data_IF_817191485002
#
_entry.id   IF_817191485002
#
_cell.length_a   1.000
_cell.length_b   1.000
_cell.length_c   1.000
_cell.angle_alpha   90.00
_cell.angle_beta   90.00
_cell.angle_gamma   90.00
#
_symmetry.space_group_name_H-M   'P 1'
#
loop_
_entity.id
_entity.type
_entity.pdbx_description
1 polymer ?
#
# COMPACT_ATOMS: atom_id res chain seq x y z
N UNK A 1 -7.67 16.54 -29.69
CA UNK A 1 -8.64 18.11 -29.08
C UNK A 1 -7.00 18.42 -28.15
N UNK A 2 -6.57 19.72 -28.55
CA UNK A 2 -4.92 20.52 -27.96
C UNK A 2 -6.08 21.03 -26.77
N UNK A 3 -5.83 20.79 -25.92
CA UNK A 3 -6.22 21.40 -24.70
C UNK A 3 -5.25 22.57 -24.53
N UNK A 4 -5.68 24.01 -24.45
CA UNK A 4 -4.92 25.51 -24.10
C UNK A 4 -4.51 25.01 -22.63
N UNK A 5 -3.33 25.18 -22.34
CA UNK A 5 -2.83 25.10 -21.16
C UNK A 5 -3.74 26.66 -20.47
N UNK A 6 -4.27 26.52 -19.57
CA UNK A 6 -5.15 28.31 -18.82
C UNK A 6 -3.96 28.49 -18.09
N UNK A 7 -3.45 29.62 -18.57
CA UNK A 7 -2.87 30.99 -18.44
C UNK A 7 -3.24 31.54 -17.27
N UNK A 8 -3.43 31.10 -16.24
CA UNK A 8 -3.93 31.77 -15.03
C UNK A 8 -2.79 32.27 -14.19
N UNK A 9 -3.03 33.62 -13.88
CA UNK A 9 -2.50 34.47 -12.80
C UNK A 9 -2.56 34.32 -11.65
N UNK A 10 -2.49 32.84 -11.14
CA UNK A 10 -3.29 32.64 -9.75
C UNK A 10 -1.67 32.52 -9.16
N UNK A 11 -1.80 33.34 -7.99
CA UNK A 11 -0.61 33.58 -6.79
C UNK A 11 -0.04 32.61 -6.55
N UNK A 12 -0.44 31.37 -6.63
CA UNK A 12 0.03 30.00 -6.62
C UNK A 12 1.09 29.41 -7.06
N UNK A 13 1.29 30.05 -8.28
CA UNK A 13 2.51 29.79 -10.02
C UNK A 13 1.88 28.49 -10.30
N UNK A 14 1.17 27.45 -9.92
CA UNK A 14 0.64 26.51 -10.59
C UNK A 14 -0.66 26.42 -11.14
N UNK A 15 -0.94 25.54 -11.82
CA UNK A 15 -2.56 25.47 -12.75
C UNK A 15 -2.96 24.27 -12.10
N UNK A 16 -3.94 23.70 -11.73
CA UNK A 16 -4.30 22.10 -11.93
C UNK A 16 -5.62 22.31 -12.53
N UNK A 17 -5.45 21.06 -13.56
CA UNK A 17 -6.80 21.11 -14.80
C UNK A 17 -7.05 19.79 -14.19
N UNK A 18 -8.91 19.56 -14.40
CA UNK A 18 -9.00 18.07 -14.23
C UNK A 18 -9.98 17.79 -15.56
N UNK A 19 -10.22 17.15 -15.41
CA UNK A 19 -10.82 16.01 -16.87
C UNK A 19 -11.37 14.72 -16.81
N UNK A 20 -12.80 15.12 -16.97
CA UNK A 20 -13.74 12.82 -17.05
C UNK A 20 -13.32 12.80 -17.63
N UNK A 21 -13.79 11.61 -18.33
CA UNK A 21 -13.73 10.88 -19.60
C UNK A 21 -12.68 9.66 -19.24
N UNK A 22 -12.42 9.00 -20.50
CA UNK A 22 -11.50 7.59 -20.63
C UNK A 22 -10.06 8.55 -21.46
N UNK A 23 -9.26 8.49 -21.08
CA UNK A 23 -8.40 8.80 -22.02
C UNK A 23 -7.21 7.65 -22.10
N UNK A 24 -6.68 7.37 -23.42
CA UNK A 24 -6.25 6.30 -23.36
C UNK A 24 -4.48 6.74 -23.34
N UNK A 25 -4.27 8.17 -24.16
CA UNK A 25 -2.92 8.85 -24.09
C UNK A 25 -3.29 10.51 -23.92
N UNK A 26 -2.02 10.48 -23.23
CA UNK A 26 -1.70 12.19 -22.41
C UNK A 26 -0.71 12.78 -23.68
N UNK A 27 -0.65 13.69 -24.02
CA UNK A 27 0.48 14.13 -24.73
C UNK A 27 0.93 15.06 -24.33
N UNK A 28 2.38 15.90 -23.49
CA UNK A 28 2.17 17.04 -23.50
C UNK A 28 3.60 17.43 -23.93
N UNK A 29 3.52 18.78 -24.63
CA UNK A 29 4.07 19.95 -25.16
C UNK A 29 4.85 21.47 -24.42
N UNK A 30 6.02 21.07 -23.97
CA UNK A 30 6.72 21.92 -23.37
C UNK A 30 6.76 22.88 -24.27
N UNK A 31 6.64 24.22 -24.34
CA UNK A 31 7.14 25.51 -25.58
C UNK A 31 8.02 26.60 -24.94
N UNK A 32 8.48 26.31 -23.83
CA UNK A 32 9.03 27.37 -23.31
C UNK A 32 10.79 26.78 -23.10
N UNK A 33 11.98 27.38 -22.58
CA UNK A 33 13.45 26.80 -22.91
C UNK A 33 13.29 26.40 -20.60
N UNK A 34 12.64 27.29 -20.01
CA UNK A 34 13.01 27.59 -19.12
C UNK A 34 12.44 25.84 -18.20
N UNK A 35 12.90 25.40 -16.73
CA UNK A 35 12.49 24.31 -16.07
C UNK A 35 11.32 24.38 -15.69
N UNK A 36 9.93 23.43 -15.86
CA UNK A 36 8.73 23.36 -16.07
C UNK A 36 8.80 22.27 -14.76
N UNK A 37 7.37 21.67 -13.65
CA UNK A 37 7.30 20.77 -13.14
C UNK A 37 5.78 20.47 -13.45
N UNK A 38 5.37 19.53 -13.84
CA UNK A 38 3.87 19.03 -13.65
C UNK A 38 3.53 17.85 -13.33
N UNK A 39 2.37 17.21 -12.59
CA UNK A 39 2.74 15.91 -12.51
C UNK A 39 1.00 15.32 -13.15
N UNK A 40 0.52 14.31 -12.98
CA UNK A 40 -0.45 13.72 -14.12
C UNK A 40 -1.12 12.80 -13.06
N UNK A 41 -2.46 12.76 -12.84
CA UNK A 41 -2.88 11.79 -11.69
C UNK A 41 -4.27 11.15 -12.40
N UNK A 42 -4.52 9.76 -12.34
CA UNK A 42 -5.49 9.13 -13.15
C UNK A 42 -6.09 8.83 -11.85
N UNK A 43 -7.39 8.99 -11.66
CA UNK A 43 -8.16 8.65 -10.49
C UNK A 43 -9.31 7.49 -11.43
N UNK A 44 -9.66 6.06 -10.83
CA UNK A 44 -10.43 5.52 -11.35
C UNK A 44 -10.98 4.61 -10.18
N UNK A 45 -11.74 3.95 -10.16
CA UNK A 45 -12.64 2.94 -9.59
C UNK A 45 -12.48 1.34 -9.94
N UNK A 46 -11.62 0.47 -9.39
CA UNK A 46 -11.20 -0.73 -9.82
C UNK A 46 -11.64 -1.68 -8.66
N UNK A 47 -12.19 -3.53 -8.63
CA UNK A 47 -12.34 -3.95 -7.82
C UNK A 47 -10.94 -4.20 -7.10
N UNK A 48 -10.97 -3.90 -5.87
CA UNK A 48 -9.84 -4.62 -4.96
C UNK A 48 -8.78 -6.26 -5.48
N UNK A 49 -9.33 -7.16 -5.97
CA UNK A 49 -9.19 -8.38 -6.56
C UNK A 49 -8.61 -8.03 -7.63
N UNK A 50 -8.95 -6.93 -8.21
CA UNK A 50 -8.14 -6.30 -9.86
C UNK A 50 -7.06 -6.09 -9.72
N UNK A 51 -6.79 -5.37 -8.53
CA UNK A 51 -5.05 -4.41 -7.82
C UNK A 51 -4.14 -5.09 -8.20
N UNK A 52 -2.97 -5.23 -9.03
CA UNK A 52 -2.14 -5.60 -9.22
C UNK A 52 -1.06 -4.83 -8.30
N UNK A 53 -0.25 -5.66 -7.57
CA UNK A 53 1.14 -5.27 -7.43
C UNK A 53 2.11 -4.04 -7.72
N UNK A 54 2.64 -3.18 -6.97
CA UNK A 54 3.00 -2.01 -7.60
C UNK A 54 4.83 -1.93 -6.63
N UNK A 55 5.57 -1.03 -7.13
CA UNK A 55 6.84 -0.78 -6.59
C UNK A 55 7.36 -0.04 -7.24
N UNK A 56 7.86 0.99 -6.88
CA UNK A 56 8.17 2.35 -7.19
C UNK A 56 9.47 2.77 -5.52
N UNK A 57 10.75 2.24 -5.92
CA UNK A 57 12.12 1.87 -5.51
C UNK A 57 11.76 1.57 -3.59
N UNK A 58 9.99 1.40 -3.50
CA UNK A 58 10.15 0.13 -1.98
C UNK A 58 9.00 -0.55 -2.48
N UNK A 59 9.61 -1.98 -2.24
CA UNK A 59 8.47 -3.32 -2.62
C UNK A 59 8.20 -3.92 -1.54
N UNK A 60 6.85 -4.41 -1.06
CA UNK A 60 6.41 -5.06 -0.33
C UNK A 60 6.04 -6.61 -0.91
N UNK A 61 6.15 -7.29 -0.13
CA UNK A 61 5.67 -8.85 -0.39
C UNK A 61 5.17 -9.09 1.00
N UNK A 62 3.64 -9.73 0.94
CA UNK A 62 3.24 -10.00 2.15
C UNK A 62 2.57 -11.92 2.17
N UNK A 63 3.37 -12.55 2.92
CA UNK A 63 3.45 -13.57 2.98
C UNK A 63 2.45 -14.25 4.51
N UNK A 64 1.36 -15.33 4.35
CA UNK A 64 0.34 -15.62 5.77
C UNK A 64 0.61 -17.15 5.67
N UNK A 65 1.39 -17.54 6.79
CA UNK A 65 1.51 -18.85 7.66
C UNK A 65 0.49 -18.93 8.93
N UNK A 66 -0.29 -20.29 8.97
CA UNK A 66 -0.39 -21.30 7.87
C UNK A 66 -1.41 -21.14 7.00
N UNK A 67 -1.08 -21.08 6.25
CA UNK A 67 -1.90 -20.47 4.89
C UNK A 67 -1.89 -21.39 3.54
N UNK A 68 -2.14 -22.47 3.41
CA UNK A 68 -1.91 -23.29 2.34
C UNK A 68 -2.33 -22.59 1.08
N UNK A 69 -1.07 -21.59 0.84
CA UNK A 69 -1.68 -20.78 -0.51
C UNK A 69 -0.99 -21.94 -1.87
N UNK A 70 -1.87 -22.50 -2.70
CA UNK A 70 -1.73 -23.43 -3.83
C UNK A 70 -1.92 -22.44 -4.94
N UNK A 71 -1.80 -21.28 -4.75
CA UNK A 71 -2.33 -20.01 -5.81
C UNK A 71 -1.82 -18.79 -5.42
N UNK A 72 -1.30 -17.79 -6.17
CA UNK A 72 -0.97 -16.52 -5.79
C UNK A 72 -2.95 -16.19 -5.66
N UNK A 73 -2.59 -15.34 -4.39
CA UNK A 73 -3.34 -14.87 -3.71
C UNK A 73 -4.98 -15.19 -3.27
N UNK A 74 -4.93 -16.59 -2.53
CA UNK A 74 -5.35 -17.01 -2.15
C UNK A 74 -4.94 -18.10 -0.26
N UNK A 75 -5.48 -17.70 0.27
CA UNK A 75 -5.41 -18.57 1.61
C UNK A 75 -6.46 -18.96 2.27
N UNK A 76 -5.88 -20.18 3.11
CA UNK A 76 -7.09 -20.95 3.92
C UNK A 76 -6.75 -21.17 5.38
N UNK A 77 -7.56 -20.99 6.44
CA UNK A 77 -7.32 -21.36 7.46
C UNK A 77 -8.59 -21.58 8.19
N UNK A 78 -8.73 -22.16 9.95
CA UNK A 78 -9.67 -22.32 10.67
C UNK A 78 -9.92 -21.77 11.59
N UNK A 79 -11.65 -21.64 11.88
CA UNK A 79 -11.51 -21.04 12.97
C UNK A 79 -10.77 -21.31 14.49
N UNK A 80 -10.52 -20.53 15.05
CA UNK A 80 -9.17 -20.29 16.51
C UNK A 80 -7.96 -20.44 16.37
N UNK A 81 -7.44 -21.06 14.74
CA UNK A 81 -6.45 -20.83 14.22
C UNK A 81 -5.61 -19.45 14.77
N UNK A 82 -4.49 -19.55 14.84
CA UNK A 82 -3.54 -18.34 14.73
C UNK A 82 -2.79 -18.58 13.14
N UNK A 83 -3.06 -17.24 12.33
CA UNK A 83 -1.91 -17.12 11.69
C UNK A 83 -1.02 -16.09 11.56
N UNK A 84 0.36 -16.34 10.93
CA UNK A 84 1.10 -15.16 11.06
C UNK A 84 1.15 -14.65 9.74
N UNK A 85 1.01 -13.45 10.06
CA UNK A 85 1.25 -12.14 8.83
C UNK A 85 2.99 -11.80 8.68
N UNK A 86 3.59 -11.99 7.88
CA UNK A 86 4.96 -11.17 7.49
C UNK A 86 5.11 -10.47 5.96
N UNK A 87 5.04 -9.37 6.75
CA UNK A 87 5.51 -8.50 5.55
C UNK A 87 7.35 -8.06 5.10
N UNK A 88 7.68 -8.53 4.19
CA UNK A 88 8.69 -8.32 3.45
C UNK A 88 9.36 -7.08 2.65
N UNK A 89 9.83 -6.13 3.12
CA UNK A 89 10.39 -4.90 2.77
C UNK A 89 11.30 -5.02 1.90
N UNK A 90 11.72 -4.22 1.13
CA UNK A 90 12.52 -3.97 0.42
C UNK A 90 12.68 -2.81 0.00
N UNK A 91 13.65 -1.94 0.31
CA UNK A 91 14.46 -0.68 -0.40
C UNK A 91 15.34 -0.50 -1.03
N UNK A 92 15.59 0.26 -1.82
CA UNK A 92 16.62 0.27 -2.64
C UNK A 92 17.50 1.36 -2.47
N UNK A 93 17.17 2.25 -1.69
CA UNK A 93 18.21 3.37 -0.91
C UNK A 93 17.41 3.66 0.34
N UNK A 94 17.78 4.97 1.58
CA UNK A 94 16.74 5.42 2.70
C UNK A 94 16.36 5.80 2.50
N UNK A 95 14.72 5.56 3.05
CA UNK A 95 13.55 6.49 3.03
C UNK A 95 13.42 7.11 4.39
N UNK A 96 13.24 8.13 4.37
CA UNK A 96 12.69 9.31 5.69
C UNK A 96 11.27 8.90 5.76
N UNK A 97 10.34 8.61 7.02
CA UNK A 97 9.58 9.06 7.03
C UNK A 97 8.18 7.61 6.25
N UNK A 98 8.88 7.04 6.44
CA UNK A 98 7.31 5.75 5.93
C UNK A 98 6.66 4.99 6.53
N UNK A 99 5.54 4.95 5.98
CA UNK A 99 3.88 4.32 6.75
C UNK A 99 3.68 3.33 5.45
N UNK A 100 3.68 2.34 6.96
CA UNK A 100 3.17 1.02 5.44
C UNK A 100 1.63 0.72 6.32
N UNK A 101 0.58 0.18 5.63
CA UNK A 101 -0.51 0.14 6.24
C UNK A 101 -1.16 -1.23 5.64
N UNK A 102 -0.99 -2.11 6.15
CA UNK A 102 -1.40 -3.40 6.32
C UNK A 102 -3.01 -4.07 6.29
N UNK A 103 -4.02 -3.78 5.52
CA UNK A 103 -5.19 -3.73 5.15
C UNK A 103 -5.58 -5.81 5.43
N UNK A 104 -6.22 -5.93 6.70
CA UNK A 104 -6.29 -7.34 6.75
C UNK A 104 -7.78 -8.19 6.29
N UNK A 105 -7.74 -9.34 6.17
CA UNK A 105 -9.02 -9.80 6.57
C UNK A 105 -10.20 -9.67 7.47
N UNK A 106 -11.20 -9.19 7.06
CA UNK A 106 -12.31 -9.27 8.28
C UNK A 106 -12.57 -10.42 9.60
N UNK A 107 -11.63 -11.18 9.32
CA UNK A 107 -12.04 -12.43 10.14
C UNK A 107 -10.20 -12.74 10.96
N UNK A 108 -9.77 -11.75 10.94
CA UNK A 108 -8.75 -12.15 11.34
C UNK A 108 -8.23 -10.50 12.42
N UNK A 109 -8.27 -11.10 13.61
CA UNK A 109 -8.25 -9.97 15.05
C UNK A 109 -6.38 -9.96 15.57
N UNK A 110 -6.19 -8.91 15.88
CA UNK A 110 -4.18 -8.72 16.41
C UNK A 110 -4.41 -9.64 17.13
N UNK A 111 -3.58 -10.24 17.73
CA UNK A 111 -3.33 -11.01 19.02
C UNK A 111 -2.93 -10.06 20.10
N UNK A 112 -1.58 -9.00 18.93
CA UNK A 112 -1.44 -7.88 20.36
C UNK A 112 -2.03 -7.04 19.51
N UNK A 113 -2.66 -5.65 20.66
CA UNK A 113 -3.57 -5.00 20.47
C UNK A 113 -3.21 -3.85 20.59
N UNK A 114 -1.87 -3.79 21.41
CA UNK A 114 -1.36 -2.54 21.64
C UNK A 114 -0.61 -1.37 20.87
N UNK A 115 -0.99 -0.39 20.30
CA UNK A 115 0.24 0.07 19.82
C UNK A 115 1.63 0.63 20.33
N UNK A 116 2.69 0.92 20.14
CA UNK A 116 3.98 0.77 20.63
C UNK A 116 4.99 0.91 19.59
N UNK A 117 6.05 1.86 20.07
CA UNK A 117 7.71 1.74 19.53
C UNK A 117 8.30 0.06 19.25
N UNK A 118 8.27 -0.64 18.37
CA UNK A 118 8.98 -1.63 18.64
C UNK A 118 10.36 -1.88 18.17
N UNK A 119 11.48 -2.14 18.92
CA UNK A 119 12.48 -1.46 18.92
C UNK A 119 13.44 -2.19 18.28
N UNK A 120 13.42 -3.84 18.05
CA UNK A 120 13.40 -5.04 17.10
C UNK A 120 13.63 -4.90 15.75
N UNK A 121 12.01 -3.80 15.18
CA UNK A 121 11.92 -3.79 14.02
C UNK A 121 12.55 -2.41 13.71
N UNK A 122 12.46 -1.28 14.68
CA UNK A 122 12.61 0.19 14.32
C UNK A 122 11.27 1.01 13.89
N UNK A 123 10.48 0.50 14.33
CA UNK A 123 9.21 1.33 13.67
C UNK A 123 8.29 1.46 14.96
N UNK A 124 7.57 2.19 14.84
CA UNK A 124 6.30 2.52 15.68
C UNK A 124 4.67 1.52 14.94
N UNK A 125 4.07 0.70 16.05
CA UNK A 125 3.04 -0.10 15.19
C UNK A 125 1.78 0.14 15.83
N UNK A 126 0.84 0.28 14.95
CA UNK A 126 -0.71 0.85 15.66
C UNK A 126 -1.12 0.03 14.69
N UNK A 127 -2.08 -1.17 15.78
CA UNK A 127 -3.22 -1.78 15.56
C UNK A 127 -4.73 -1.07 14.94
N UNK A 128 -5.16 -1.15 14.43
CA UNK A 128 -6.09 -0.67 14.02
C UNK A 128 -7.45 -1.99 13.61
N UNK A 129 -9.15 -1.00 13.62
CA UNK A 129 -10.00 -2.18 13.27
C UNK A 129 -9.55 -3.13 11.95
N UNK A 130 -9.30 -2.10 11.02
CA UNK A 130 -9.62 -2.84 9.70
C UNK A 130 -7.80 -3.41 9.21
N UNK A 131 -7.08 -2.69 9.54
CA UNK A 131 -5.28 -2.50 9.26
C UNK A 131 -4.43 -2.40 10.66
N UNK A 132 -2.90 -2.14 9.65
CA UNK A 132 -2.23 -2.61 11.26
C UNK A 132 -1.13 -1.72 10.63
N UNK A 133 -1.00 -0.49 11.30
CA UNK A 133 -0.34 0.55 10.49
C UNK A 133 1.05 0.74 11.20
N UNK A 134 2.54 0.58 10.77
CA UNK A 134 3.95 0.67 11.12
C UNK A 134 4.32 1.79 10.10
N UNK A 135 4.99 2.90 11.16
CA UNK A 135 5.68 4.25 10.90
C UNK A 135 7.14 4.12 11.26
N UNK A 136 7.85 3.79 10.16
CA UNK A 136 9.69 4.05 10.27
C UNK A 136 9.91 5.79 10.07
N UNK A 137 10.51 6.09 10.94
CA UNK A 137 11.22 7.47 11.09
C UNK A 137 12.63 7.63 10.13
N UNK A 138 12.93 6.61 9.75
CA UNK A 138 13.79 5.83 8.64
C UNK A 138 13.58 4.80 8.45
N UNK A 139 13.66 4.33 7.04
CA UNK A 139 13.68 2.66 6.50
C UNK A 139 14.93 3.39 5.62
N UNK A 140 15.65 2.20 6.02
CA UNK A 140 17.12 2.04 5.23
C UNK A 140 17.21 0.94 4.52
N UNK A 141 17.96 1.04 3.53
CA UNK A 141 18.59 0.80 2.31
C UNK A 141 18.25 -0.77 2.75
N UNK A 142 17.80 -2.24 1.76
CA UNK A 142 17.71 -3.30 2.40
C UNK A 142 16.36 -3.72 2.21
N UNK A 143 16.36 -4.80 2.98
CA UNK A 143 15.41 -5.75 3.31
C UNK A 143 15.05 -5.92 4.73
N UNK A 144 13.73 -5.60 5.12
CA UNK A 144 13.05 -5.64 6.54
C UNK A 144 12.43 -6.69 6.59
N UNK A 145 11.75 -7.07 7.47
CA UNK A 145 10.87 -7.99 7.95
C UNK A 145 10.63 -7.38 9.19
N UNK A 146 8.65 -7.91 9.41
CA UNK A 146 7.65 -7.30 10.33
C UNK A 146 6.51 -8.52 9.91
N UNK A 147 6.60 -9.38 11.53
CA UNK A 147 5.97 -10.37 11.61
C UNK A 147 4.70 -9.81 12.65
N UNK A 148 3.57 -10.25 12.46
CA UNK A 148 2.01 -10.30 13.27
C UNK A 148 1.32 -11.37 13.26
N UNK A 149 0.53 -11.50 14.16
CA UNK A 149 0.32 -12.82 14.82
C UNK A 149 -1.39 -12.15 14.87
N UNK A 150 -2.52 -12.92 13.92
CA UNK A 150 -3.61 -12.94 14.46
C UNK A 150 -4.42 -14.27 14.17
N UNK A 151 -5.32 -14.45 15.34
CA UNK A 151 -6.76 -15.46 15.68
C UNK A 151 -7.96 -14.61 14.27
N UNK A 152 -7.87 -16.08 14.01
CA UNK A 152 -9.14 -16.31 13.12
C UNK A 152 -10.57 -16.51 13.72
N UNK A 153 -11.25 -15.51 14.06
CA UNK A 153 -12.74 -15.86 14.96
C UNK A 153 -13.64 -16.07 14.27
N UNK A 154 -14.02 -16.05 12.61
CA UNK A 154 -14.88 -16.66 11.94
C UNK A 154 -15.08 -17.47 10.89
N UNK A 155 -15.84 -18.54 10.57
CA UNK A 155 -15.90 -18.81 8.95
C UNK A 155 -16.34 -17.83 8.10
N UNK A 156 -15.94 -18.44 6.83
CA UNK A 156 -16.44 -17.25 5.44
C UNK A 156 -15.46 -17.43 4.83
N UNK A 157 -15.82 -16.66 3.16
CA UNK A 157 -14.64 -16.05 2.54
C UNK A 157 -14.90 -14.86 2.48
N UNK A 158 -13.60 -14.21 2.45
CA UNK A 158 -13.15 -13.17 2.81
C UNK A 158 -11.88 -12.34 2.06
N UNK A 159 -12.25 -11.13 1.45
CA UNK A 159 -10.78 -10.26 1.01
C UNK A 159 -10.63 -9.42 2.14
N UNK A 160 -9.07 -9.74 1.89
CA UNK A 160 -8.25 -8.48 1.91
C UNK A 160 -8.31 -7.28 1.43
N UNK A 161 -7.77 -6.24 1.91
CA UNK A 161 -6.63 -5.26 1.68
C UNK A 161 -5.63 -5.71 0.90
N UNK A 162 -4.87 -4.67 0.20
CA UNK A 162 -3.80 -4.42 0.11
C UNK A 162 -2.52 -3.82 1.16
N UNK A 163 -1.39 -3.96 1.38
CA UNK A 163 -0.34 -3.54 1.97
C UNK A 163 0.50 -2.47 1.34
N UNK A 164 0.01 -1.19 1.32
CA UNK A 164 0.76 -0.50 1.04
C UNK A 164 1.91 0.43 1.81
N UNK A 165 2.76 0.52 1.30
CA UNK A 165 4.23 1.48 1.73
C UNK A 165 4.41 2.85 0.74
N UNK A 166 4.26 3.92 1.71
CA UNK A 166 4.65 5.21 1.12
C UNK A 166 5.45 5.80 2.04
N UNK A 167 6.15 6.66 1.61
CA UNK A 167 6.91 7.95 1.90
C UNK A 167 6.18 8.73 2.19
N UNK A 168 6.11 9.30 3.13
CA UNK A 168 4.95 10.76 3.31
C UNK A 168 5.28 11.96 2.78
N UNK A 169 6.28 12.32 2.64
CA UNK A 169 6.70 13.40 2.28
C UNK A 169 7.29 13.24 0.33
N UNK A 170 7.26 12.07 -0.32
CA UNK A 170 7.69 11.76 -1.23
C UNK A 170 7.06 10.99 -1.87
N UNK A 171 5.74 10.92 -2.19
CA UNK A 171 4.53 10.00 -2.08
C UNK A 171 4.84 8.84 -3.74
N UNK A 172 6.07 9.46 -4.72
CA UNK A 172 6.14 9.23 -5.83
C UNK A 172 7.05 7.84 -5.66
N UNK A 173 7.48 7.56 -4.17
CA UNK A 173 8.06 6.44 -3.69
C UNK A 173 7.28 5.69 -2.60
N UNK A 174 7.00 3.98 -3.42
CA UNK A 174 6.19 3.57 -2.41
C UNK A 174 6.22 2.19 -3.05
N UNK A 175 5.10 1.47 -2.43
CA UNK A 175 4.67 0.23 -2.81
C UNK A 175 3.29 -0.67 -2.62
N UNK A 176 3.01 -1.81 -3.01
CA UNK A 176 1.81 -1.89 -2.36
C UNK A 176 1.89 -3.81 -3.30
N UNK A 177 1.47 -4.14 -2.03
CA UNK A 177 0.85 -5.83 -2.60
C UNK A 177 0.03 -6.05 -3.31
N UNK A 178 -0.49 -7.05 -3.80
CA UNK A 178 -1.64 -7.54 -4.55
C UNK A 178 -2.94 -7.84 -3.13
N UNK A 179 -4.06 -7.59 -3.40
CA UNK A 179 -5.04 -8.10 -1.77
C UNK A 179 -5.15 -9.75 -1.86
N UNK A 180 -5.46 -10.52 -0.97
CA UNK A 180 -5.85 -11.84 -0.89
C UNK A 180 -7.40 -12.58 -0.84
N UNK A 181 -7.49 -13.37 -1.43
CA UNK A 181 -8.82 -14.45 -0.70
C UNK A 181 -8.09 -15.05 0.61
N UNK A 182 -9.22 -15.01 1.85
CA UNK A 182 -8.67 -15.91 2.37
C UNK A 182 -10.20 -16.70 2.98
N UNK A 183 -10.25 -17.85 2.74
CA UNK A 183 -11.24 -18.50 3.11
C UNK A 183 -10.98 -19.22 4.54
N UNK A 184 -11.97 -19.45 5.16
CA UNK A 184 -11.82 -19.86 6.68
C UNK A 184 -12.98 -20.82 6.50
N UNK A 185 -12.32 -22.29 7.18
CA UNK A 185 -12.83 -23.26 7.39
C UNK A 185 -14.05 -23.51 8.60
N UNK A 186 -14.75 -24.54 9.09
CA UNK A 186 -14.87 -24.63 10.54
C UNK A 186 -13.52 -25.95 11.31
#
# INVERSE_FOLDING_TARGET
KLLPMPQDSTTLGYVKTEKTGKASRLSIQKKSDYTSWGAVYAEFKQPISEIGSMESGIKVRRVIVPAESESKGKAQAKVGEKVKVTLIITADRDYDFVQITDKRAACLEPVNQKSGYQWGIGCYVSPRDHATNFYFDRLSKGKHIVEMEYYVDRKGDYQSGTCTAECTYSPEFGGRTEAYELKVNN
#
